data_IF_147375350058
#
_entry.id   IF_147375350058
#
_cell.length_a   1.000
_cell.length_b   1.000
_cell.length_c   1.000
_cell.angle_alpha   90.00
_cell.angle_beta   90.00
_cell.angle_gamma   90.00
#
_symmetry.space_group_name_H-M   'P 1'
#
loop_
_entity.id
_entity.type
_entity.pdbx_description
1 polymer ?
#
# COMPACT_ATOMS: atom_id res chain seq x y z
N UNK A 1 7.73 20.71 12.86
CA UNK A 1 7.70 20.13 12.02
C UNK A 1 6.88 21.22 11.03
N UNK A 2 7.12 22.08 10.25
CA UNK A 2 5.97 23.05 9.30
C UNK A 2 5.06 21.89 8.23
N UNK A 3 3.88 22.45 8.45
CA UNK A 3 3.23 21.99 7.19
C UNK A 3 3.34 21.51 6.16
N UNK A 4 4.07 22.86 5.45
CA UNK A 4 4.57 22.86 4.07
C UNK A 4 5.80 21.54 3.89
N UNK A 5 6.39 21.29 5.00
CA UNK A 5 7.26 20.08 4.98
C UNK A 5 6.33 18.80 5.19
N UNK A 6 5.48 19.09 5.99
CA UNK A 6 4.38 17.42 6.04
C UNK A 6 3.96 16.90 4.81
N UNK A 7 3.55 18.36 3.88
CA UNK A 7 2.71 17.83 3.03
C UNK A 7 3.89 17.64 1.92
N UNK A 8 5.07 18.17 1.49
CA UNK A 8 5.63 17.48 0.84
C UNK A 8 6.53 16.84 0.83
N UNK A 9 6.98 16.15 1.69
CA UNK A 9 7.48 14.63 2.28
C UNK A 9 6.34 13.59 1.82
N UNK A 10 5.33 14.19 2.31
CA UNK A 10 3.81 13.47 2.18
C UNK A 10 3.98 13.22 0.69
N UNK A 11 3.84 14.13 -0.02
CA UNK A 11 3.63 14.80 -1.98
C UNK A 11 5.04 13.29 -2.37
N UNK A 12 6.08 13.35 -1.78
CA UNK A 12 7.29 12.43 -2.43
C UNK A 12 6.72 11.06 -2.33
N UNK A 13 6.77 10.79 -0.91
CA UNK A 13 5.97 9.47 -0.57
C UNK A 13 4.63 9.30 -1.47
N UNK A 14 3.97 9.74 -1.92
CA UNK A 14 2.51 9.53 -2.80
C UNK A 14 3.22 9.25 -4.10
N UNK A 15 4.27 10.31 -4.96
CA UNK A 15 5.00 10.05 -5.72
C UNK A 15 5.57 8.36 -5.89
N UNK A 16 6.67 8.26 -5.38
CA UNK A 16 7.01 7.09 -5.16
C UNK A 16 6.07 6.00 -5.07
N UNK A 17 5.05 5.99 -4.63
CA UNK A 17 4.20 5.08 -4.75
C UNK A 17 3.20 4.65 -5.86
N UNK A 18 3.18 5.69 -6.38
CA UNK A 18 2.50 6.25 -7.95
C UNK A 18 3.62 5.48 -9.03
N UNK A 19 4.94 6.04 -8.96
CA UNK A 19 5.72 5.65 -9.97
C UNK A 19 6.57 4.59 -10.12
N UNK A 20 6.46 4.01 -8.84
CA UNK A 20 7.62 2.68 -8.55
C UNK A 20 7.32 1.50 -9.32
N UNK A 21 8.01 0.69 -10.38
CA UNK A 21 7.51 -0.81 -10.63
C UNK A 21 8.67 -1.53 -10.52
N UNK A 22 8.48 -2.90 -10.90
CA UNK A 22 9.06 -3.75 -10.78
C UNK A 22 9.55 -4.91 -9.81
N UNK A 23 10.03 -5.71 -9.13
CA UNK A 23 10.04 -6.46 -8.67
C UNK A 23 10.56 -6.12 -6.28
N UNK A 24 10.79 -5.03 -6.92
CA UNK A 24 10.91 -4.27 -5.69
C UNK A 24 10.00 -3.64 -5.22
N UNK A 25 9.18 -2.76 -6.03
CA UNK A 25 7.80 -1.81 -5.64
C UNK A 25 7.14 -1.47 -4.48
N UNK A 26 6.34 -3.11 -3.93
CA UNK A 26 6.09 -3.11 -2.95
C UNK A 26 7.13 -2.59 -1.66
N UNK A 27 8.42 -2.80 -1.77
CA UNK A 27 9.14 -2.32 -0.40
C UNK A 27 9.70 -1.07 -0.41
N UNK A 28 9.76 -0.95 -1.57
CA UNK A 28 10.24 0.65 -2.46
C UNK A 28 8.60 1.79 -1.67
N UNK A 29 8.28 1.26 -2.25
CA UNK A 29 6.22 2.18 -2.24
C UNK A 29 6.00 1.79 -0.71
N UNK A 30 5.83 1.08 0.25
CA UNK A 30 5.82 0.81 1.34
C UNK A 30 6.64 1.94 2.46
N UNK A 31 7.99 1.49 1.97
CA UNK A 31 8.80 2.66 2.93
C UNK A 31 8.62 3.71 2.85
N UNK A 32 8.43 4.19 1.24
CA UNK A 32 8.20 5.84 0.91
C UNK A 32 6.96 6.33 1.32
N UNK A 33 6.02 5.55 1.77
CA UNK A 33 4.68 5.69 2.12
C UNK A 33 4.93 5.78 4.05
N UNK A 34 5.36 4.74 4.22
CA UNK A 34 5.78 4.83 5.76
C UNK A 34 6.29 5.97 6.33
N UNK A 35 7.14 6.19 5.36
CA UNK A 35 8.18 7.56 5.79
C UNK A 35 7.10 9.30 5.31
N UNK A 36 6.75 8.93 4.14
CA UNK A 36 6.18 9.58 3.75
C UNK A 36 5.18 10.64 4.52
N UNK A 37 4.52 9.54 5.65
CA UNK A 37 3.11 9.85 6.22
C UNK A 37 3.88 10.00 7.63
N UNK A 38 4.93 9.63 8.00
CA UNK A 38 5.17 9.90 9.73
C UNK A 38 5.21 11.43 10.29
N UNK A 39 5.71 12.45 9.21
CA UNK A 39 5.35 13.75 9.90
C UNK A 39 3.51 14.08 9.79
N UNK A 40 2.92 13.16 9.36
CA UNK A 40 1.24 13.43 9.42
C UNK A 40 1.06 13.40 10.54
N UNK A 41 1.35 11.70 11.01
CA UNK A 41 1.31 10.90 12.24
C UNK A 41 1.56 11.58 12.99
N UNK A 42 2.73 12.42 13.37
CA UNK A 42 3.13 12.86 14.34
C UNK A 42 2.34 14.14 14.50
N UNK A 43 2.06 14.96 13.99
CA UNK A 43 1.60 16.62 14.26
C UNK A 43 0.41 16.36 15.22
N UNK A 44 -0.09 15.30 15.25
CA UNK A 44 -1.36 14.71 16.15
C UNK A 44 -1.25 14.24 17.34
N UNK A 45 0.25 13.03 17.12
CA UNK A 45 -0.14 12.42 17.98
C UNK A 45 1.54 11.85 18.76
N UNK A 46 2.25 12.92 18.49
CA UNK A 46 4.01 12.59 18.38
C UNK A 46 4.58 11.57 17.95
N UNK A 47 5.65 11.23 18.84
CA UNK A 47 6.51 9.89 18.14
C UNK A 47 5.86 8.81 18.16
N UNK A 48 5.13 8.75 19.27
CA UNK A 48 4.20 6.98 18.90
C UNK A 48 3.12 6.97 17.89
N UNK A 49 2.34 8.44 17.42
CA UNK A 49 1.94 8.43 16.42
C UNK A 49 2.41 7.77 14.91
N UNK A 50 3.68 8.92 14.54
CA UNK A 50 4.85 8.27 13.66
C UNK A 50 5.36 7.11 13.37
N UNK A 51 5.78 6.11 14.58
CA UNK A 51 6.10 5.04 15.02
C UNK A 51 4.90 3.62 14.28
N UNK A 52 3.45 4.81 14.05
CA UNK A 52 2.28 3.46 13.18
C UNK A 52 2.60 3.48 11.52
N UNK A 53 2.99 4.82 10.92
CA UNK A 53 3.22 4.48 9.51
C UNK A 53 4.64 3.89 9.11
N UNK A 54 5.49 4.04 9.87
CA UNK A 54 6.87 3.29 9.52
C UNK A 54 6.82 1.91 10.13
N UNK A 55 6.61 1.38 11.45
CA UNK A 55 6.56 0.01 11.44
C UNK A 55 5.62 -0.77 10.52
N UNK A 56 4.62 -0.03 10.15
CA UNK A 56 3.71 -0.60 9.03
C UNK A 56 4.31 -0.90 7.75
N UNK A 57 5.08 0.23 7.05
CA UNK A 57 5.53 0.19 6.33
C UNK A 57 6.87 -1.15 6.44
N UNK A 58 7.70 -0.61 7.37
CA UNK A 58 8.59 -2.08 7.19
C UNK A 58 8.20 -3.62 7.63
N UNK A 59 6.89 -3.47 8.37
CA UNK A 59 6.36 -5.02 7.89
C UNK A 59 5.82 -5.55 7.22
N UNK A 60 5.57 -4.38 6.27
CA UNK A 60 5.23 -4.88 4.96
C UNK A 60 6.23 -5.26 3.89
N UNK A 61 7.73 -4.62 3.86
CA UNK A 61 8.53 -5.04 3.38
C UNK A 61 8.82 -6.20 3.90
N UNK A 62 9.00 -6.85 5.23
CA UNK A 62 9.63 -7.96 5.66
C UNK A 62 8.78 -8.79 5.35
N UNK A 63 7.32 -8.44 5.76
CA UNK A 63 6.31 -9.74 4.97
C UNK A 63 5.98 -10.00 3.84
N UNK A 64 6.45 -9.46 2.60
CA UNK A 64 7.05 -9.65 1.61
C UNK A 64 7.57 -10.36 1.45
N UNK A 65 8.64 -9.86 1.75
CA UNK A 65 10.05 -10.53 1.78
C UNK A 65 9.82 -12.51 2.53
N UNK A 66 9.99 -12.42 3.47
CA UNK A 66 9.28 -13.60 4.01
C UNK A 66 8.23 -14.70 3.28
N UNK A 67 7.27 -14.08 2.76
CA UNK A 67 6.23 -14.43 2.02
C UNK A 67 6.92 -14.91 0.70
N UNK A 68 7.85 -14.07 0.27
CA UNK A 68 8.33 -14.43 -1.19
C UNK A 68 9.35 -15.60 -0.68
N UNK A 69 9.85 -15.86 -0.23
CA UNK A 69 10.87 -16.47 0.39
C UNK A 69 10.16 -18.12 0.67
N UNK A 70 9.08 -17.73 1.32
CA UNK A 70 8.17 -19.23 1.55
C UNK A 70 7.88 -19.97 0.01
N UNK A 71 6.93 -18.67 -0.62
CA UNK A 71 6.56 -19.35 -1.87
C UNK A 71 7.30 -20.05 -3.00
N UNK A 72 8.69 -19.55 -3.13
CA UNK A 72 9.51 -19.91 -3.90
C UNK A 72 10.10 -21.45 -3.29
N UNK A 73 9.70 -21.83 -1.75
CA UNK A 73 10.34 -23.70 -1.48
C UNK A 73 8.69 -24.54 -2.18
N UNK A 74 8.12 -23.97 -2.49
CA UNK A 74 6.35 -24.67 -2.86
C UNK A 74 6.72 -24.74 -4.88
N UNK A 75 5.97 -26.09 -5.08
CA UNK A 75 5.55 -25.83 -6.57
C UNK A 75 5.07 -25.12 -7.35
N UNK A 76 5.41 -24.84 -8.21
CA UNK A 76 4.61 -23.51 -9.01
C UNK A 76 3.29 -23.58 -9.52
N UNK A 77 2.37 -23.08 -9.37
CA UNK A 77 1.63 -23.03 -9.50
C UNK A 77 1.05 -22.57 -10.74
N UNK A 78 0.38 -23.55 -12.22
CA UNK A 78 0.06 -22.75 -13.23
C UNK A 78 -1.03 -21.79 -13.01
N UNK A 79 -1.46 -20.57 -13.33
CA UNK A 79 -2.26 -19.80 -13.71
C UNK A 79 -2.70 -18.62 -13.27
N UNK A 80 -1.48 -18.29 -12.54
CA UNK A 80 -1.43 -16.76 -12.23
C UNK A 80 0.28 -15.96 -12.38
N UNK A 81 0.69 -16.00 -13.47
CA UNK A 81 1.84 -15.04 -13.93
C UNK A 81 1.51 -13.92 -13.37
N UNK A 82 2.57 -13.29 -12.43
CA UNK A 82 2.68 -12.39 -11.53
C UNK A 82 3.06 -10.79 -12.69
N UNK A 83 3.40 -11.33 -13.82
CA UNK A 83 3.94 -10.83 -15.05
C UNK A 83 3.17 -10.76 -15.99
N UNK A 84 2.33 -11.78 -15.94
CA UNK A 84 1.04 -11.45 -17.15
C UNK A 84 0.29 -10.47 -17.29
N UNK A 85 0.05 -8.78 -17.69
CA UNK A 85 -1.08 -7.91 -17.84
C UNK A 85 -3.02 -9.13 -17.83
N UNK A 86 -3.51 -8.50 -17.15
CA UNK A 86 -4.73 -9.07 -16.74
C UNK A 86 -5.42 -9.19 -18.30
N UNK A 87 -5.47 -9.47 -19.31
CA UNK A 87 -6.17 -9.58 -19.90
C UNK A 87 -6.50 -10.83 -20.03
N UNK A 88 -7.52 -11.73 -19.44
CA UNK A 88 -8.13 -13.04 -19.72
C UNK A 88 -9.30 -12.97 -20.37
N UNK A 89 -9.40 -14.18 -21.13
CA UNK A 89 -11.11 -14.31 -22.23
C UNK A 89 -12.07 -14.49 -21.13
N UNK A 90 -13.31 -13.72 -21.67
CA UNK A 90 -14.71 -13.55 -21.10
C UNK A 90 -14.99 -15.19 -20.26
N UNK A 91 -14.59 -16.20 -20.24
CA UNK A 91 -14.28 -17.07 -19.35
C UNK A 91 -13.98 -17.15 -17.93
N UNK A 92 -13.32 -16.14 -17.81
CA UNK A 92 -12.25 -16.29 -16.61
C UNK A 92 -13.27 -14.52 -15.80
N UNK A 93 -14.36 -14.38 -15.84
CA UNK A 93 -14.83 -13.09 -15.29
C UNK A 93 -14.24 -13.07 -13.39
N UNK A 94 -14.71 -13.69 -13.33
CA UNK A 94 -13.96 -13.50 -11.65
C UNK A 94 -13.03 -13.91 -10.98
N UNK A 95 -11.93 -13.10 -12.17
CA UNK A 95 -10.73 -12.75 -12.20
C UNK A 95 -10.66 -11.01 -11.66
N UNK A 96 -9.30 -10.28 -11.43
CA UNK A 96 -9.11 -9.29 -10.98
C UNK A 96 -9.95 -7.99 -11.48
N UNK A 97 -11.27 -7.96 -12.30
CA UNK A 97 -11.98 -7.38 -12.33
C UNK A 97 -13.11 -6.96 -10.90
N UNK A 98 -13.17 -8.34 -10.32
CA UNK A 98 -14.16 -7.78 -9.30
C UNK A 98 -13.25 -7.62 -7.95
N UNK A 99 -11.78 -8.41 -8.14
CA UNK A 99 -11.19 -6.86 -7.19
C UNK A 99 -11.28 -5.72 -7.38
N UNK A 100 -11.22 -5.20 -8.51
CA UNK A 100 -11.08 -4.02 -8.78
C UNK A 100 -12.16 -3.11 -8.73
N UNK A 101 -13.42 -3.80 -9.01
CA UNK A 101 -14.90 -3.20 -8.24
C UNK A 101 -14.97 -3.40 -6.56
N UNK A 102 -14.63 -4.53 -5.89
CA UNK A 102 -14.15 -4.72 -4.64
C UNK A 102 -13.08 -3.51 -4.19
N UNK A 103 -12.11 -2.92 -4.67
CA UNK A 103 -11.78 -1.94 -4.03
C UNK A 103 -11.89 -0.52 -4.70
N UNK A 104 -12.96 -0.48 -5.72
CA UNK A 104 -13.40 0.62 -5.76
C UNK A 104 -14.60 1.03 -5.14
N UNK A 105 -14.94 0.01 -4.56
CA UNK A 105 -16.05 -0.19 -3.65
C UNK A 105 -16.14 0.35 -2.20
N UNK A 106 -14.69 -0.18 -1.85
CA UNK A 106 -13.85 -0.27 -0.90
C UNK A 106 -13.22 1.54 -0.80
N UNK A 107 -13.15 2.11 -1.57
CA UNK A 107 -12.45 3.07 -2.22
C UNK A 107 -12.95 4.42 -1.66
N UNK A 108 -14.70 4.08 -2.50
CA UNK A 108 -15.09 4.81 -2.32
C UNK A 108 -15.87 5.47 -1.46
N UNK A 109 -16.30 4.67 -0.27
CA UNK A 109 -16.57 4.86 1.68
C UNK A 109 -15.40 5.79 1.72
N UNK A 110 -14.40 4.84 1.91
CA UNK A 110 -12.84 6.03 2.31
C UNK A 110 -12.91 7.15 1.93
N UNK A 111 -13.19 7.41 0.90
CA UNK A 111 -12.50 8.74 -0.31
C UNK A 111 -14.34 9.85 0.52
N UNK A 112 -15.28 9.10 0.75
CA UNK A 112 -16.15 10.08 1.19
C UNK A 112 -16.13 10.06 2.30
N UNK A 113 -15.63 9.22 3.49
CA UNK A 113 -15.46 9.69 4.56
C UNK A 113 -14.88 10.45 5.07
N UNK A 114 -13.26 10.63 4.38
CA UNK A 114 -12.37 11.94 4.68
C UNK A 114 -13.07 13.13 3.96
N UNK A 115 -13.69 13.26 2.94
CA UNK A 115 -15.29 13.90 2.58
C UNK A 115 -15.72 14.98 3.64
N UNK A 116 -16.32 14.22 4.51
CA UNK A 116 -17.50 13.97 5.27
C UNK A 116 -17.04 14.64 6.88
N UNK A 117 -15.93 13.76 7.02
CA UNK A 117 -15.60 13.98 8.70
C UNK A 117 -14.29 15.40 8.42
N UNK A 118 -13.76 15.94 7.45
CA UNK A 118 -12.87 17.28 7.97
C UNK A 118 -13.99 18.29 7.52
N UNK A 119 -13.94 18.31 9.21
CA UNK A 119 -14.44 20.00 9.73
C UNK A 119 -14.42 21.18 9.31
N UNK A 120 -14.68 21.33 8.52
CA UNK A 120 -14.61 22.90 8.06
C UNK A 120 -14.18 24.18 9.20
N UNK A 121 -12.68 24.03 9.56
CA UNK A 121 -12.87 25.10 10.67
C UNK A 121 -11.79 24.68 11.73
N UNK A 122 -10.87 23.39 11.99
CA UNK A 122 -9.99 23.05 12.80
C UNK A 122 -8.96 22.28 11.91
N UNK A 123 -9.31 21.87 10.70
CA UNK A 123 -8.20 21.86 9.76
C UNK A 123 -7.52 22.57 9.19
N UNK A 124 -7.78 23.63 9.31
CA UNK A 124 -6.67 25.21 8.46
C UNK A 124 -5.75 25.18 9.01
N UNK A 125 -5.16 25.04 10.12
CA UNK A 125 -3.55 24.70 10.82
C UNK A 125 -3.21 23.15 10.44
N UNK A 126 -3.41 22.40 10.14
CA UNK A 126 -3.16 20.82 9.57
C UNK A 126 -3.06 20.54 8.57
N UNK A 127 -3.23 21.37 7.01
CA UNK A 127 -3.37 21.06 5.70
C UNK A 127 -2.57 20.30 5.29
N UNK A 128 -1.23 20.54 5.86
CA UNK A 128 -0.52 19.78 5.22
C UNK A 128 -0.27 18.10 5.62
N UNK A 129 -0.62 17.92 6.81
CA UNK A 129 -0.64 16.43 7.51
C UNK A 129 -1.82 15.80 6.43
N UNK A 130 -2.82 16.66 6.31
CA UNK A 130 -4.32 15.85 5.49
C UNK A 130 -3.91 15.91 4.12
N UNK A 131 -3.30 16.97 3.22
CA UNK A 131 -2.95 16.61 2.17
C UNK A 131 -1.94 15.54 2.13
N UNK A 132 -0.92 15.23 2.66
CA UNK A 132 -0.61 14.03 2.76
C UNK A 132 -0.80 12.66 2.55
N UNK A 133 -1.37 12.74 3.80
CA UNK A 133 -2.43 11.55 4.14
C UNK A 133 -3.01 11.13 2.64
N UNK A 134 -4.39 12.43 2.26
CA UNK A 134 -5.32 12.17 1.30
C UNK A 134 -4.37 11.64 0.02
N UNK A 135 -3.23 12.22 -0.29
CA UNK A 135 -2.33 12.03 -1.52
C UNK A 135 -1.75 10.89 -1.17
N UNK A 136 -1.21 10.30 -0.50
CA UNK A 136 -0.55 8.60 -0.88
C UNK A 136 -2.18 7.77 -0.58
N UNK A 137 -2.95 8.39 -0.18
CA UNK A 137 -4.00 7.33 -0.33
C UNK A 137 -4.47 7.63 -1.73
N UNK A 138 -4.79 8.45 -2.45
CA UNK A 138 -4.98 9.31 -3.77
C UNK A 138 -4.17 8.11 -4.69
N UNK A 139 -2.88 8.06 -4.67
CA UNK A 139 -1.73 7.88 -5.26
C UNK A 139 -2.05 5.76 -5.46
N UNK A 140 -2.30 5.45 -4.02
CA UNK A 140 -2.35 4.14 -3.86
C UNK A 140 -4.10 3.76 -4.52
N UNK A 141 -5.06 4.68 -4.31
CA UNK A 141 -5.86 4.18 -4.80
C UNK A 141 -5.85 4.30 -6.46
N UNK A 142 -5.62 4.76 -7.14
CA UNK A 142 -5.02 5.30 -8.61
C UNK A 142 -4.54 3.76 -9.32
N UNK A 143 -3.56 3.22 -8.31
CA UNK A 143 -2.80 2.09 -8.54
C UNK A 143 -3.57 0.82 -8.42
N UNK A 144 -4.76 0.57 -7.58
CA UNK A 144 -5.25 -0.12 -7.23
C UNK A 144 -6.01 -0.06 -8.55
N UNK A 145 -6.64 1.12 -9.49
CA UNK A 145 -7.76 1.19 -10.59
C UNK A 145 -7.07 0.64 -11.42
N UNK A 146 -5.57 1.13 -11.55
CA UNK A 146 -4.76 0.76 -13.50
C UNK A 146 -3.82 -0.64 -12.39
N UNK A 147 -4.14 -1.08 -11.60
CA UNK A 147 -3.42 -2.66 -11.45
C UNK A 147 -3.48 -3.13 -12.64
N UNK A 148 -2.07 -3.43 -13.14
CA UNK A 148 -1.93 -4.46 -14.29
C UNK A 148 -0.92 -5.64 -13.79
N UNK A 149 -0.64 -5.56 -12.61
CA UNK A 149 0.42 -6.89 -11.85
C UNK A 149 -0.37 -7.11 -10.59
N UNK A 150 0.04 -8.26 -9.90
CA UNK A 150 -0.34 -8.32 -8.58
C UNK A 150 0.86 -7.37 -7.68
N UNK A 151 1.47 -7.03 -8.08
CA UNK A 151 2.56 -6.20 -7.29
C UNK A 151 1.71 -4.48 -7.14
N UNK A 152 0.98 -4.74 -8.33
CA UNK A 152 0.45 -3.00 -8.38
C UNK A 152 -0.68 -3.15 -7.32
N UNK A 153 -1.51 -4.14 -7.13
CA UNK A 153 -2.44 -4.45 -6.09
C UNK A 153 -1.48 -4.06 -4.98
N UNK A 154 -0.83 -4.74 -4.87
CA UNK A 154 0.03 -4.81 -3.63
C UNK A 154 0.26 -3.41 -3.23
N UNK A 155 1.12 -2.33 -3.72
CA UNK A 155 1.41 -1.94 -3.84
C UNK A 155 0.19 -1.09 -3.17
N UNK A 156 -0.23 -1.11 -4.01
CA UNK A 156 -2.14 0.26 -3.83
C UNK A 156 -2.62 -0.15 -2.13
N UNK A 157 -2.81 -1.41 -2.44
CA UNK A 157 -3.64 -1.89 -0.83
C UNK A 157 -3.06 -1.19 0.05
N UNK A 158 -1.06 -1.60 0.34
CA UNK A 158 -0.50 -1.45 1.22
C UNK A 158 -0.62 0.14 1.65
N UNK A 159 -0.09 0.74 0.51
CA UNK A 159 -0.35 2.89 0.55
C UNK A 159 -1.70 3.26 0.86
N UNK A 160 -2.86 2.31 0.32
CA UNK A 160 -4.48 3.03 0.90
C UNK A 160 -4.33 2.41 2.52
N UNK A 161 -3.89 1.33 3.02
CA UNK A 161 -3.80 1.27 4.30
C UNK A 161 -3.01 2.09 5.23
N UNK A 162 -1.92 2.35 4.78
CA UNK A 162 -1.11 3.70 5.86
C UNK A 162 -1.69 4.70 5.63
N UNK A 163 -1.88 5.27 4.57
CA UNK A 163 -2.92 6.57 4.45
C UNK A 163 -4.46 6.28 5.53
N UNK A 164 -5.07 5.20 5.30
CA UNK A 164 -6.26 4.83 5.98
C UNK A 164 -5.91 4.98 7.51
N UNK A 165 -4.82 4.38 8.05
CA UNK A 165 -4.80 4.50 9.34
C UNK A 165 -4.01 5.78 9.99
N UNK A 166 -2.73 6.39 9.13
CA UNK A 166 -2.40 7.54 8.98
C UNK A 166 -3.86 8.61 9.24
N UNK A 167 -4.61 8.80 8.33
CA UNK A 167 -6.09 9.99 8.53
C UNK A 167 -7.04 9.40 9.54
N UNK A 168 -6.76 8.12 9.82
CA UNK A 168 -7.35 7.72 10.82
C UNK A 168 -7.08 8.56 13.04
N UNK A 169 -5.85 8.33 12.73
CA UNK A 169 -4.72 9.42 13.68
C UNK A 169 -5.09 10.50 13.49
N UNK A 170 -5.00 10.92 12.39
CA UNK A 170 -5.26 12.98 11.75
C UNK A 170 -6.84 13.18 12.80
N UNK A 171 -7.63 12.21 12.25
CA UNK A 171 -9.38 12.44 12.83
C UNK A 171 -9.53 11.93 14.23
N UNK A 172 -9.29 11.19 14.80
CA UNK A 172 -9.75 10.56 16.06
C UNK A 172 -8.58 10.51 17.00
N UNK A 173 -7.62 11.09 16.37
CA UNK A 173 -6.94 11.47 17.42
C UNK A 173 -5.62 10.04 18.50
N UNK A 174 -5.31 10.67 19.07
CA UNK A 174 -4.45 9.04 20.08
C UNK A 174 -5.26 8.12 21.07
N UNK A 175 -6.49 8.01 20.69
CA UNK A 175 -7.45 7.28 21.23
C UNK A 175 -7.55 5.91 20.09
N UNK A 176 -7.39 6.20 19.04
CA UNK A 176 -7.73 5.68 18.05
C UNK A 176 -6.67 4.67 17.70
N UNK A 177 -5.52 4.26 18.24
CA UNK A 177 -4.08 3.89 17.98
C UNK A 177 -5.00 2.11 17.90
N UNK A 178 -5.36 1.54 18.57
CA UNK A 178 -5.74 0.15 18.64
C UNK A 178 -6.25 -0.38 16.48
N UNK A 179 -6.99 1.01 16.36
CA UNK A 179 -8.20 0.72 15.53
C UNK A 179 -6.84 1.24 14.26
N UNK A 180 -5.88 2.22 14.28
CA UNK A 180 -5.30 2.46 13.12
C UNK A 180 -3.99 1.81 13.30
N UNK A 181 -4.12 1.34 13.74
CA UNK A 181 -2.52 -0.14 13.83
C UNK A 181 -3.31 -1.52 13.15
N UNK A 182 -4.62 -1.78 13.68
CA UNK A 182 -5.85 -3.14 12.52
C UNK A 182 -5.34 -2.48 11.11
N UNK A 183 -5.85 -1.24 10.49
CA UNK A 183 -5.92 -0.53 9.33
C UNK A 183 -4.57 -0.95 9.05
N UNK A 184 -3.41 0.21 9.66
CA UNK A 184 -2.10 -0.36 8.76
C UNK A 184 -1.64 -1.86 9.09
N UNK A 185 -1.86 -2.96 9.71
CA UNK A 185 -1.81 -4.18 9.21
C UNK A 185 -1.94 -5.04 8.06
N UNK A 186 -3.16 -4.08 7.96
CA UNK A 186 -3.74 -4.75 6.18
C UNK A 186 -2.49 -4.16 4.92
N UNK A 187 -1.57 -3.31 5.13
CA UNK A 187 0.03 -2.99 4.38
C UNK A 187 0.49 -4.55 4.70
N UNK A 188 0.63 -5.12 5.78
CA UNK A 188 1.86 -6.09 5.93
C UNK A 188 1.20 -7.28 5.30
N UNK A 189 -0.28 -7.67 5.19
CA UNK A 189 -1.04 -8.74 4.56
C UNK A 189 -1.09 -8.88 3.32
N UNK A 190 -1.66 -7.23 3.13
CA UNK A 190 -1.34 -7.58 1.33
C UNK A 190 -0.07 -7.80 0.75
N UNK A 191 0.83 -6.98 1.09
CA UNK A 191 2.37 -7.61 0.61
C UNK A 191 2.70 -8.78 1.19
N UNK A 192 2.31 -9.39 1.91
CA UNK A 192 2.99 -11.07 2.01
C UNK A 192 2.00 -11.65 1.08
N UNK A 193 1.04 -11.42 0.98
CA UNK A 193 -0.13 -12.05 -0.23
C UNK A 193 0.52 -12.27 -1.61
N UNK A 194 0.62 -10.48 -2.34
CA UNK A 194 1.93 -10.22 -3.01
C UNK A 194 3.05 -10.55 -3.43
N UNK A 195 3.96 -10.84 -2.38
CA UNK A 195 5.18 -11.45 -2.33
C UNK A 195 4.80 -13.41 -2.20
N UNK A 196 4.96 -13.65 -1.83
CA UNK A 196 4.22 -15.23 -1.68
C UNK A 196 3.43 -15.91 -2.97
N UNK A 197 2.56 -15.30 -3.72
CA UNK A 197 2.44 -15.18 -4.98
C UNK A 197 3.37 -14.80 -6.57
N UNK A 198 4.41 -13.70 -5.72
CA UNK A 198 5.85 -13.71 -6.64
C UNK A 198 6.62 -14.65 -6.65
N UNK A 199 6.64 -15.23 -5.68
CA UNK A 199 7.49 -16.52 -5.02
C UNK A 199 7.22 -17.53 -5.70
N UNK A 200 5.79 -18.34 -5.47
CA UNK A 200 5.19 -19.42 -6.39
C UNK A 200 5.86 -19.30 -7.53
N UNK A 201 5.74 -18.36 -8.14
CA UNK A 201 5.92 -17.83 -9.96
C UNK A 201 7.46 -18.10 -10.55
N UNK A 202 8.50 -17.48 -9.62
CA UNK A 202 9.68 -17.82 -9.70
C UNK A 202 9.98 -19.00 -10.09
N UNK A 203 10.14 -19.48 -11.43
CA UNK A 203 11.04 -20.67 -11.80
C UNK A 203 11.84 -20.80 -11.43
N UNK A 204 12.65 -22.30 -11.11
CA UNK A 204 14.02 -22.46 -11.04
C UNK A 204 14.38 -22.43 -12.47
N UNK A 205 16.08 -21.29 -12.55
CA UNK A 205 16.56 -21.28 -13.72
C UNK A 205 17.13 -22.89 -13.93
N UNK A 206 16.69 -23.50 -15.34
CA UNK A 206 17.27 -24.61 -15.72
C UNK A 206 18.66 -24.51 -15.55
N UNK A 207 19.79 -25.88 -15.09
CA UNK A 207 20.61 -25.79 -15.18
C UNK A 207 21.43 -25.75 -16.80
N UNK A 208 21.65 -24.50 -16.94
CA UNK A 208 22.37 -24.54 -18.41
C UNK A 208 23.01 -26.48 -18.41
N UNK A 209 22.75 -26.63 -19.34
CA UNK A 209 23.06 -28.17 -19.89
C UNK A 209 24.73 -27.38 -20.91
N UNK A 210 25.89 -27.66 -20.10
CA UNK A 210 26.68 -27.52 -20.76
C UNK A 210 26.78 -29.04 -21.88
N UNK A 211 26.42 -28.42 -22.85
CA UNK A 211 26.06 -28.95 -24.35
C UNK A 211 27.81 -29.22 -24.45
N UNK A 212 28.45 -30.54 -24.82
CA UNK A 212 29.36 -31.42 -25.79
C UNK A 212 30.45 -30.56 -26.50
#
# INVERSE_FOLDING_TARGET
MSQTLIAAIGFLGGMVVAVVDGPRAIAVASLAAGLGLAGAAASTGGVGAALLPLVGGTAAVLAAALARRSGERLRGVAGLSPEVPVVAARAALFGPRSVRVVAAALALPAASWVSLNVSVGGAASDQGAIFAAAYVWLAGAARLLRARALEDLGVGAAAVALAGATAWILEAGTGSFAEASAVAAFAAVSAAAAGWLTGRHRRPSAPVEESG
#
